data_IF_659035687222
#
_entry.id   IF_659035687222
#
_cell.length_a   1.000
_cell.length_b   1.000
_cell.length_c   1.000
_cell.angle_alpha   90.00
_cell.angle_beta   90.00
_cell.angle_gamma   90.00
#
_symmetry.space_group_name_H-M   'P 1'
#
loop_
_entity.id
_entity.type
_entity.pdbx_description
1 polymer ?
#
# COMPACT_ATOMS: atom_id res chain seq x y z
N UNK A 1 8.97 -6.55 7.49
CA UNK A 1 9.73 -5.00 6.62
C UNK A 1 8.93 -5.64 5.06
N UNK A 2 8.68 -5.13 4.77
CA UNK A 2 8.34 -4.67 3.10
C UNK A 2 8.88 -5.31 2.07
N UNK A 3 9.73 -6.54 2.35
CA UNK A 3 10.24 -7.21 1.35
C UNK A 3 9.70 -7.87 0.00
N UNK A 4 10.64 -7.27 -1.41
CA UNK A 4 9.36 -7.69 -2.04
C UNK A 4 10.57 -8.30 -3.64
N UNK A 5 10.10 -9.12 -4.24
CA UNK A 5 10.90 -10.06 -5.43
C UNK A 5 10.40 -9.56 -6.72
N UNK A 6 11.03 -9.66 -7.88
CA UNK A 6 10.62 -9.20 -9.04
C UNK A 6 10.17 -10.47 -9.71
N UNK A 7 9.11 -10.47 -10.19
CA UNK A 7 8.34 -11.86 -10.67
C UNK A 7 8.59 -11.62 -12.50
N UNK A 8 8.93 -12.16 -13.36
CA UNK A 8 8.46 -11.83 -14.47
C UNK A 8 7.45 -13.27 -15.28
N UNK A 9 6.83 -12.62 -16.03
CA UNK A 9 5.83 -13.30 -16.76
C UNK A 9 5.72 -13.55 -17.82
N UNK A 10 6.14 -14.17 -18.54
CA UNK A 10 6.49 -14.85 -20.32
C UNK A 10 5.16 -15.11 -20.85
N UNK A 11 4.76 -14.37 -21.84
CA UNK A 11 3.39 -15.25 -22.81
C UNK A 11 4.05 -14.58 -24.44
N UNK A 12 4.50 -15.85 -25.59
CA UNK A 12 5.36 -15.93 -26.16
C UNK A 12 6.06 -14.50 -26.68
N UNK A 13 5.29 -13.38 -27.12
CA UNK A 13 6.06 -11.82 -27.03
C UNK A 13 5.97 -10.69 -26.10
N UNK A 14 5.23 -11.14 -24.98
CA UNK A 14 4.86 -10.45 -24.21
C UNK A 14 5.51 -11.21 -22.61
N UNK A 15 5.87 -10.10 -22.00
CA UNK A 15 6.90 -9.83 -20.75
C UNK A 15 5.88 -8.79 -19.26
N UNK A 16 5.24 -10.00 -18.36
CA UNK A 16 5.13 -8.43 -17.36
C UNK A 16 5.57 -8.66 -16.48
N UNK A 17 6.24 -7.18 -16.04
CA UNK A 17 7.07 -7.83 -14.85
C UNK A 17 6.27 -6.70 -13.41
N UNK A 18 6.58 -8.12 -12.04
CA UNK A 18 5.31 -7.22 -11.06
C UNK A 18 6.52 -7.43 -9.62
N UNK A 19 6.43 -6.57 -8.97
CA UNK A 19 6.97 -6.84 -8.00
C UNK A 19 6.00 -7.33 -6.78
N UNK A 20 6.41 -8.63 -6.33
CA UNK A 20 5.86 -9.65 -5.77
C UNK A 20 6.05 -9.80 -3.96
N UNK A 21 5.25 -9.27 -3.21
CA UNK A 21 6.07 -9.64 -1.39
C UNK A 21 4.91 -10.95 -0.91
N UNK A 22 5.69 -11.55 -0.63
CA UNK A 22 5.16 -13.46 0.26
C UNK A 22 4.45 -12.55 1.44
N UNK A 23 3.16 -12.49 1.63
CA UNK A 23 2.46 -13.02 2.95
C UNK A 23 1.07 -13.85 3.13
N UNK A 24 1.23 -14.33 4.23
CA UNK A 24 0.01 -14.89 5.04
C UNK A 24 -1.04 -13.99 5.67
N UNK A 25 -2.49 -13.67 5.44
CA UNK A 25 -3.25 -13.13 6.36
C UNK A 25 -4.49 -13.93 6.23
N UNK A 26 -4.45 -14.27 7.90
CA UNK A 26 -5.65 -15.27 8.49
C UNK A 26 -6.02 -14.45 9.47
N UNK A 27 -7.90 -15.10 10.11
CA UNK A 27 -8.04 -14.70 11.45
C UNK A 27 -8.25 -15.84 12.09
N UNK A 28 -7.63 -16.12 13.29
CA UNK A 28 -7.74 -16.92 14.86
C UNK A 28 -8.03 -16.84 15.57
N UNK A 29 -9.28 -17.45 16.20
CA UNK A 29 -9.85 -17.62 17.54
C UNK A 29 -10.44 -15.74 17.65
N UNK A 30 -10.38 -14.72 16.51
CA UNK A 30 -10.98 -13.45 15.97
C UNK A 30 -9.91 -12.83 16.30
N UNK A 31 -8.75 -12.63 16.16
CA UNK A 31 -7.51 -12.33 16.23
C UNK A 31 -7.06 -11.96 15.00
N UNK A 32 -6.88 -11.23 13.93
CA UNK A 32 -5.63 -10.82 12.97
C UNK A 32 -4.60 -10.91 12.34
N UNK A 33 -4.05 -12.34 11.88
CA UNK A 33 -2.71 -12.45 11.53
C UNK A 33 -2.02 -12.17 10.91
N UNK A 34 -0.94 -11.81 10.78
CA UNK A 34 0.05 -11.19 9.18
C UNK A 34 0.98 -11.99 9.70
N UNK A 35 1.17 -13.04 8.92
CA UNK A 35 2.87 -14.18 8.64
C UNK A 35 2.56 -14.53 10.15
N UNK A 36 1.49 -15.14 10.63
CA UNK A 36 1.54 -15.75 11.92
C UNK A 36 1.20 -14.97 13.18
N UNK A 37 1.22 -13.42 13.28
CA UNK A 37 1.66 -12.94 14.16
C UNK A 37 0.54 -11.63 14.22
N UNK A 38 0.18 -11.23 15.19
CA UNK A 38 -0.76 -10.41 16.14
C UNK A 38 -0.80 -9.31 15.34
N UNK A 39 -1.43 -8.41 14.42
CA UNK A 39 -1.51 -7.16 14.11
C UNK A 39 -2.51 -5.78 14.47
N UNK A 40 -1.81 -4.82 15.04
CA UNK A 40 -2.97 -4.21 15.69
C UNK A 40 -2.90 -2.55 14.22
N UNK A 41 -3.23 -2.74 14.07
CA UNK A 41 -3.50 -1.30 13.02
C UNK A 41 -3.20 0.37 14.08
N UNK A 42 -2.48 0.99 13.45
CA UNK A 42 -2.39 2.54 13.91
C UNK A 42 -3.21 3.21 12.38
N UNK A 43 -3.92 3.20 12.08
CA UNK A 43 -4.57 3.42 10.56
C UNK A 43 -4.97 4.64 10.34
N UNK A 44 -4.93 5.72 9.19
CA UNK A 44 -5.49 6.50 8.96
C UNK A 44 -6.27 6.04 8.02
N UNK A 45 -7.65 7.49 7.60
CA UNK A 45 -8.18 7.57 6.55
C UNK A 45 -7.51 8.58 5.49
N UNK A 46 -7.71 8.00 4.21
CA UNK A 46 -6.54 8.93 3.47
C UNK A 46 -7.83 9.36 2.42
N UNK A 47 -7.74 10.52 2.04
CA UNK A 47 -8.31 11.11 0.70
C UNK A 47 -7.14 11.37 -0.41
N UNK A 48 -7.39 11.38 -1.69
CA UNK A 48 -6.26 11.84 -2.76
C UNK A 48 -6.49 13.17 -2.84
N UNK A 49 -6.09 14.52 -2.04
CA UNK A 49 -6.51 15.72 -1.86
C UNK A 49 -5.35 16.18 -1.62
N UNK A 50 -5.05 17.37 -2.52
CA UNK A 50 -4.19 18.84 -2.30
C UNK A 50 -4.60 19.79 -2.43
N UNK A 51 -4.12 20.81 -1.61
CA UNK A 51 -4.85 22.36 -1.72
C UNK A 51 -3.86 22.83 -2.79
N UNK A 52 -3.67 22.97 -3.67
CA UNK A 52 -3.23 23.45 -5.07
C UNK A 52 -3.86 22.55 -6.29
N UNK A 53 -3.56 21.13 -6.45
CA UNK A 53 -4.04 20.39 -7.25
C UNK A 53 -5.06 19.73 -7.54
N UNK A 54 -6.11 19.86 -6.00
CA UNK A 54 -7.25 19.11 -5.83
C UNK A 54 -6.98 17.14 -5.83
N UNK A 55 -8.18 16.60 -6.63
CA UNK A 55 -7.75 15.89 -6.58
C UNK A 55 -6.85 15.11 -7.72
N UNK A 56 -5.73 15.67 -8.39
CA UNK A 56 -5.36 15.17 -8.82
C UNK A 56 -3.86 15.13 -8.30
N UNK A 57 -3.50 14.57 -7.38
CA UNK A 57 -2.18 14.68 -7.13
C UNK A 57 -1.36 13.97 -7.54
N UNK A 58 -0.16 14.48 -7.18
CA UNK A 58 1.49 13.79 -7.83
C UNK A 58 1.84 12.59 -7.06
N UNK A 59 2.88 11.63 -7.73
CA UNK A 59 3.85 10.83 -6.90
C UNK A 59 4.61 11.09 -5.95
N UNK A 60 5.38 12.76 -5.91
CA UNK A 60 5.88 13.29 -4.81
C UNK A 60 4.87 13.68 -3.65
N UNK A 61 4.01 14.21 -4.03
CA UNK A 61 2.19 14.66 -3.13
C UNK A 61 2.35 12.97 -2.12
N UNK A 62 2.12 12.35 -3.06
CA UNK A 62 1.73 10.94 -2.14
C UNK A 62 2.89 10.53 -1.05
N UNK A 63 4.21 10.71 -2.10
CA UNK A 63 5.60 10.04 -1.49
C UNK A 63 5.66 10.89 -0.09
N UNK A 64 5.44 12.27 -0.13
CA UNK A 64 5.43 13.26 1.25
C UNK A 64 4.24 12.81 1.94
N UNK A 65 3.36 12.32 1.96
CA UNK A 65 2.29 11.89 2.75
C UNK A 65 2.48 10.57 3.24
N UNK A 66 2.98 9.43 2.64
CA UNK A 66 3.41 8.61 3.04
C UNK A 66 4.82 8.42 3.96
N UNK A 67 5.80 9.30 3.74
CA UNK A 67 6.64 9.71 4.32
C UNK A 67 6.35 10.33 6.08
N UNK A 68 5.88 10.83 6.31
CA UNK A 68 4.99 11.81 7.38
C UNK A 68 4.27 10.70 7.96
N UNK A 69 3.55 10.05 7.27
CA UNK A 69 3.40 9.04 8.29
C UNK A 69 3.57 8.00 8.61
N UNK A 70 4.77 7.39 8.16
CA UNK A 70 5.80 6.48 8.89
C UNK A 70 6.68 7.32 9.85
N UNK A 71 6.80 8.33 9.80
CA UNK A 71 7.91 8.84 10.69
C UNK A 71 6.66 9.38 11.81
N UNK A 72 5.54 9.58 11.73
CA UNK A 72 4.28 9.41 12.77
C UNK A 72 3.92 8.10 13.38
N UNK A 73 4.43 6.67 12.91
CA UNK A 73 4.72 5.41 13.31
C UNK A 73 3.13 5.22 12.88
N UNK A 74 2.34 5.55 11.98
CA UNK A 74 1.45 4.64 10.70
C UNK A 74 1.91 4.08 10.63
N UNK A 75 1.45 2.50 10.28
CA UNK A 75 0.95 1.33 9.94
C UNK A 75 -0.34 1.00 8.69
N UNK A 76 -1.03 1.69 8.85
CA UNK A 76 -2.20 1.41 7.73
C UNK A 76 -3.04 2.54 7.45
N UNK A 77 -3.64 2.17 5.96
CA UNK A 77 -4.16 3.21 4.94
C UNK A 77 -5.56 2.82 4.84
N UNK A 78 -6.95 3.52 5.29
CA UNK A 78 -8.17 3.32 4.63
C UNK A 78 -8.00 4.22 3.57
N UNK A 79 -8.06 3.26 1.69
CA UNK A 79 -8.43 4.48 1.01
C UNK A 79 -10.03 5.24 0.76
N UNK A 80 -9.94 6.16 1.38
CA UNK A 80 -11.47 6.77 1.89
C UNK A 80 -12.32 7.51 0.75
N UNK A 81 -13.34 6.94 0.04
CA UNK A 81 -14.30 5.63 -0.15
C UNK A 81 -14.09 5.42 -1.76
N UNK A 82 -12.31 5.33 -2.37
CA UNK A 82 -12.94 4.90 -3.64
C UNK A 82 -11.22 4.57 -3.79
N UNK A 83 -10.99 3.91 -4.99
CA UNK A 83 -9.49 3.55 -5.58
C UNK A 83 -8.78 4.68 -5.32
N UNK A 84 -7.47 4.92 -5.06
CA UNK A 84 -7.19 5.49 -5.02
C UNK A 84 -6.34 5.17 -6.58
N UNK A 85 -5.53 6.19 -7.30
CA UNK A 85 -4.80 5.92 -9.07
C UNK A 85 -3.55 4.68 -8.67
N UNK A 86 -3.88 3.58 -9.55
CA UNK A 86 -3.26 2.75 -9.52
C UNK A 86 -1.56 2.47 -9.30
N UNK A 87 -1.14 3.78 -10.06
CA UNK A 87 0.37 3.87 -9.13
C UNK A 87 0.67 4.02 -7.49
N UNK A 88 -0.43 4.30 -6.85
CA UNK A 88 -0.25 4.25 -5.62
C UNK A 88 -0.29 3.18 -5.00
N UNK A 89 -0.58 2.29 -5.26
CA UNK A 89 0.10 0.57 -4.07
C UNK A 89 1.36 0.57 -4.92
N UNK A 90 2.10 1.06 -5.67
CA UNK A 90 3.58 0.35 -5.72
C UNK A 90 4.47 1.57 -4.68
N UNK A 91 3.88 2.61 -3.88
CA UNK A 91 4.69 3.59 -2.88
C UNK A 91 4.60 3.06 -1.67
#
# INVERSE_FOLDING_TARGET
EPNLYELFIYSDEECIAQDIGFRDVRVEKSVLLVNGQPVKFKGVNRHDSDPQTGFTISRDQLLRDLTLMKLANINGIRTSHYPNTPWAYEL
#
